data_IF_727577538451
#
_entry.id   IF_727577538451
#
_cell.length_a   1.000
_cell.length_b   1.000
_cell.length_c   1.000
_cell.angle_alpha   90.00
_cell.angle_beta   90.00
_cell.angle_gamma   90.00
#
_symmetry.space_group_name_H-M   'P 1'
#
loop_
_entity.id
_entity.type
_entity.pdbx_description
1 polymer ?
#
# COMPACT_ATOMS: atom_id res chain seq x y z
N UNK A 1 15.49 10.20 7.50
CA UNK A 1 14.79 9.30 6.09
C UNK A 1 15.51 8.48 5.58
N UNK A 2 15.02 7.32 5.77
CA UNK A 2 15.57 5.63 4.89
C UNK A 2 14.80 5.39 4.11
N UNK A 3 15.73 4.62 2.99
CA UNK A 3 14.79 3.93 1.99
C UNK A 3 14.74 2.19 1.85
N UNK A 4 14.16 1.81 1.99
CA UNK A 4 13.74 0.27 2.34
C UNK A 4 13.80 -0.36 1.12
N UNK A 5 14.40 -1.50 0.42
CA UNK A 5 14.25 -1.82 -0.27
C UNK A 5 14.50 -3.29 -0.62
N UNK A 6 13.30 -4.37 -0.78
CA UNK A 6 13.31 -5.60 -0.64
C UNK A 6 12.87 -6.34 -1.74
N UNK A 7 13.35 -7.41 -1.46
CA UNK A 7 13.25 -8.56 -3.24
C UNK A 7 11.59 -8.82 -2.69
N UNK A 8 11.14 -8.95 -3.63
CA UNK A 8 9.59 -9.28 -3.34
C UNK A 8 9.52 -10.61 -4.49
N UNK A 9 9.69 -11.72 -3.35
CA UNK A 9 9.92 -12.97 -4.23
C UNK A 9 8.85 -13.82 -4.19
N UNK A 10 7.79 -13.70 -3.22
CA UNK A 10 6.56 -14.55 -3.15
C UNK A 10 5.44 -13.55 -2.76
N UNK A 11 4.17 -13.45 -2.87
CA UNK A 11 2.98 -12.80 -2.37
C UNK A 11 2.94 -12.78 -1.30
N UNK A 12 3.44 -13.83 0.26
CA UNK A 12 3.49 -14.17 1.34
C UNK A 12 4.06 -13.20 1.57
N UNK A 13 5.33 -12.46 1.03
CA UNK A 13 6.29 -11.58 1.62
C UNK A 13 5.52 -10.09 2.20
N UNK A 14 4.71 -9.78 1.18
CA UNK A 14 3.38 -8.61 1.33
C UNK A 14 3.00 -8.83 3.05
N UNK A 15 1.87 -10.06 3.39
CA UNK A 15 1.85 -10.13 4.80
C UNK A 15 2.57 -10.46 5.80
N UNK A 16 3.92 -10.86 5.77
CA UNK A 16 4.97 -10.26 6.83
C UNK A 16 5.27 -8.93 6.66
N UNK A 17 5.52 -8.29 5.55
CA UNK A 17 6.02 -6.85 6.09
C UNK A 17 4.91 -5.80 6.39
N UNK A 18 3.23 -6.41 6.03
CA UNK A 18 2.56 -5.84 6.64
C UNK A 18 2.68 -5.70 8.44
N UNK A 19 3.25 -6.46 8.74
CA UNK A 19 3.23 -6.95 10.24
C UNK A 19 4.52 -6.07 10.98
N UNK A 20 5.61 -5.90 9.99
CA UNK A 20 6.83 -4.90 10.02
C UNK A 20 6.78 -3.46 10.12
N UNK A 21 6.15 -3.43 9.05
CA UNK A 21 6.05 -1.84 8.12
C UNK A 21 5.80 -1.18 9.91
N UNK A 22 6.65 0.24 9.89
CA UNK A 22 6.36 1.22 11.20
C UNK A 22 5.29 1.79 10.77
N UNK A 23 4.72 1.91 12.62
CA UNK A 23 3.62 2.83 12.36
C UNK A 23 3.59 4.11 11.79
N UNK A 24 2.58 4.26 11.13
CA UNK A 24 2.57 5.41 10.17
C UNK A 24 3.07 4.79 8.58
N UNK A 25 3.15 3.72 8.42
CA UNK A 25 3.47 3.52 6.68
C UNK A 25 2.20 3.13 6.18
N UNK A 26 1.77 3.15 4.70
CA UNK A 26 0.69 2.90 3.73
C UNK A 26 1.57 1.97 2.81
N UNK A 27 1.02 1.04 2.63
CA UNK A 27 1.27 -0.18 1.70
C UNK A 27 0.51 0.17 0.48
N UNK A 28 1.38 0.27 -0.71
CA UNK A 28 0.58 0.73 -2.03
C UNK A 28 0.61 -0.68 -2.88
N UNK A 29 -0.48 -1.60 -3.36
CA UNK A 29 -0.67 -2.59 -4.00
C UNK A 29 -1.25 -2.26 -5.63
N UNK A 30 -1.22 -2.96 -6.13
CA UNK A 30 -1.72 -3.07 -7.99
C UNK A 30 -3.12 -3.13 -7.83
N UNK A 31 -4.09 -3.07 -8.04
CA UNK A 31 -5.39 -3.09 -8.73
C UNK A 31 -6.02 -5.00 -8.56
N UNK A 32 -5.10 -5.48 -9.07
CA UNK A 32 -5.27 -6.89 -10.15
C UNK A 32 -5.30 -7.55 -8.43
N UNK A 33 -4.33 -7.10 -7.66
CA UNK A 33 -3.76 -8.26 -6.21
C UNK A 33 -5.50 -8.34 -5.45
N UNK A 34 -6.41 -7.06 -5.43
CA UNK A 34 -7.47 -7.21 -5.03
C UNK A 34 -7.99 -8.58 -5.32
N UNK A 35 -8.43 -8.85 -6.20
CA UNK A 35 -8.96 -9.28 -7.40
C UNK A 35 -8.19 -11.04 -7.03
N UNK A 36 -7.22 -11.31 -6.51
CA UNK A 36 -6.58 -12.73 -6.11
C UNK A 36 -7.25 -13.31 -5.00
N UNK A 37 -8.56 -13.11 -4.88
CA UNK A 37 -9.26 -14.26 -3.58
C UNK A 37 -9.08 -13.79 -2.37
N UNK A 38 -9.00 -14.84 -1.26
CA UNK A 38 -8.31 -14.79 -0.33
C UNK A 38 -7.07 -13.77 -0.04
N UNK A 39 -5.93 -13.65 -0.79
CA UNK A 39 -5.07 -13.04 -0.77
C UNK A 39 -5.15 -11.39 -0.99
N UNK A 40 -5.69 -10.90 -1.79
CA UNK A 40 -6.50 -9.72 -2.06
C UNK A 40 -7.48 -9.15 -0.92
N UNK A 41 -8.35 -9.87 -0.04
CA UNK A 41 -9.42 -9.43 1.22
C UNK A 41 -7.79 -9.24 2.11
N UNK A 42 -7.22 -10.46 2.36
CA UNK A 42 -6.26 -10.26 3.49
C UNK A 42 -5.29 -8.57 3.50
N UNK A 43 -5.19 -8.55 2.48
CA UNK A 43 -4.27 -7.14 2.10
C UNK A 43 -4.87 -6.01 2.42
N UNK A 44 -6.30 -6.22 1.78
CA UNK A 44 -6.95 -4.96 1.81
C UNK A 44 -7.09 -4.98 3.44
N UNK A 45 -8.09 -5.52 4.34
CA UNK A 45 -8.15 -5.62 5.49
C UNK A 45 -7.08 -5.34 6.45
N UNK A 46 -5.80 -5.58 6.47
CA UNK A 46 -4.73 -5.18 6.74
C UNK A 46 -3.98 -3.76 6.11
N UNK A 47 -4.99 -2.64 5.75
CA UNK A 47 -5.07 -1.18 5.22
C UNK A 47 -4.15 -1.07 4.10
N UNK A 48 -3.66 -1.89 2.58
CA UNK A 48 -3.04 -1.79 1.53
C UNK A 48 -3.89 -1.15 0.66
N UNK A 49 -3.60 0.13 0.25
CA UNK A 49 -4.05 0.87 -0.82
C UNK A 49 -3.91 0.39 -2.08
N UNK A 50 -5.02 0.14 -3.28
CA UNK A 50 -4.94 -0.34 -4.39
C UNK A 50 -4.85 0.95 -5.77
N UNK A 51 -3.35 0.71 -6.39
CA UNK A 51 -4.14 1.21 -7.28
C UNK A 51 -3.84 0.95 -8.87
N UNK A 52 -4.49 1.60 -9.63
CA UNK A 52 -5.01 1.33 -11.14
C UNK A 52 -3.63 1.91 -12.19
N UNK A 53 -2.67 0.98 -12.71
CA UNK A 53 -1.50 1.20 -13.53
C UNK A 53 -2.06 1.67 -14.92
N UNK A 54 -3.79 1.33 -15.62
CA UNK A 54 -4.27 1.75 -16.23
C UNK A 54 -5.07 3.34 -16.30
N UNK A 55 -5.37 3.67 -15.26
CA UNK A 55 -5.77 4.67 -14.97
C UNK A 55 -4.57 5.67 -13.63
N UNK A 56 -3.52 6.37 -14.40
CA UNK A 56 -2.55 7.02 -14.15
C UNK A 56 -2.53 7.98 -13.19
N UNK A 57 -3.88 8.69 -13.91
CA UNK A 57 -4.11 9.99 -13.45
C UNK A 57 -4.73 9.93 -11.73
N UNK A 58 -5.94 9.02 -12.02
CA UNK A 58 -6.59 8.48 -11.15
C UNK A 58 -5.81 8.11 -9.47
N UNK A 59 -5.15 7.12 -10.50
CA UNK A 59 -4.07 6.91 -9.21
C UNK A 59 -2.88 7.69 -8.61
N UNK A 60 -2.45 8.49 -9.18
CA UNK A 60 -1.05 9.76 -8.93
C UNK A 60 -2.43 10.55 -8.12
N UNK A 61 -3.58 11.06 -8.11
CA UNK A 61 -4.52 11.68 -7.05
C UNK A 61 -4.94 11.33 -6.19
N UNK A 62 -5.15 9.71 -6.08
CA UNK A 62 -5.02 8.56 -4.75
C UNK A 62 -4.14 8.55 -3.98
N UNK A 63 -2.97 8.35 -4.90
CA UNK A 63 -1.58 8.94 -3.62
C UNK A 63 -1.50 10.24 -3.07
N UNK A 64 -1.62 11.26 -3.88
CA UNK A 64 -1.12 12.72 -3.32
C UNK A 64 -2.13 12.75 -2.43
N UNK A 65 -3.98 12.54 -2.36
CA UNK A 65 -4.84 12.70 -1.13
C UNK A 65 -4.41 11.57 0.10
N UNK A 66 -3.63 10.42 -0.08
CA UNK A 66 -3.27 9.83 0.45
C UNK A 66 -2.12 10.46 1.24
N UNK A 67 -0.95 11.01 0.88
CA UNK A 67 0.14 11.99 0.94
C UNK A 67 -0.03 13.03 1.95
N UNK A 68 -1.21 13.93 1.70
CA UNK A 68 -1.98 14.68 2.73
C UNK A 68 -2.12 14.80 3.78
N UNK A 69 -2.89 13.62 3.71
CA UNK A 69 -3.95 12.90 5.16
C UNK A 69 -2.65 12.24 5.74
N UNK A 70 -1.53 11.62 5.02
CA UNK A 70 -0.63 11.17 6.52
C UNK A 70 0.04 12.36 6.75
N UNK A 71 0.44 13.84 5.74
CA UNK A 71 1.31 14.99 6.49
C UNK A 71 0.41 15.53 7.36
N UNK A 72 -1.12 15.52 7.07
CA UNK A 72 -1.83 15.88 8.09
C UNK A 72 -1.72 15.25 9.75
N UNK A 73 -1.68 14.10 9.32
CA UNK A 73 -1.85 12.94 10.88
C UNK A 73 -0.20 13.17 11.24
N UNK A 74 0.58 13.36 10.53
CA UNK A 74 2.23 13.56 11.35
C UNK A 74 2.30 15.18 12.25
N UNK A 75 1.16 15.93 11.96
CA UNK A 75 1.60 17.20 12.29
C UNK A 75 0.76 17.58 13.61
N UNK A 76 -0.18 16.37 14.42
CA UNK A 76 -1.22 16.41 15.45
C UNK A 76 -0.35 16.10 16.47
#
# INVERSE_FOLDING_TARGET
PFVLVLNHQTSLDILVMLEILPDRCVSIGKKEIMYMGTFGLASWLAGTVFIDRSDREGSINALTQLAQSMQKENVS
#
